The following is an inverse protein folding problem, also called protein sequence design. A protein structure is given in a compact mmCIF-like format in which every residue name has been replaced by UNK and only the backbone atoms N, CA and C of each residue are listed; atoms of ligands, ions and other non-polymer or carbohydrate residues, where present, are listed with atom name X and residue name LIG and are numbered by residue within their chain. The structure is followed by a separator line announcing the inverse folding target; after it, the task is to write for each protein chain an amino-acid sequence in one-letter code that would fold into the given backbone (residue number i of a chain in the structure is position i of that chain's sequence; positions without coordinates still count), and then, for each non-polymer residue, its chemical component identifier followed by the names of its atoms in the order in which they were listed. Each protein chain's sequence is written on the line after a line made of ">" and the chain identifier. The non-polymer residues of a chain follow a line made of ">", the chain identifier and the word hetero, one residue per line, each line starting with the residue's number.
data_IF_963010905050
#
_entry.id   IF_963010905050
#
_cell.length_a   1.000
_cell.length_b   1.000
_cell.length_c   1.000
_cell.angle_alpha   90.00
_cell.angle_beta   90.00
_cell.angle_gamma   90.00
#
_symmetry.space_group_name_H-M   'P 1'
#
loop_
_entity.id
_entity.type
_entity.pdbx_description
1 polymer ?
#
# COMPACT_ATOMS: atom_id res chain seq x y z
N UNK A 1 -5.94 -8.69 -1.88
CA UNK A 1 -4.91 -8.20 -1.86
C UNK A 1 -4.14 -7.64 -0.84
N UNK A 2 -3.18 -7.80 -0.53
CA UNK A 2 -2.17 -7.52 1.02
C UNK A 2 -1.48 -5.45 0.18
N UNK A 3 -1.67 -4.78 1.02
CA UNK A 3 -1.37 -3.44 0.70
C UNK A 3 -0.32 -3.17 2.08
N UNK A 4 0.81 -3.32 1.43
CA UNK A 4 2.18 -3.13 2.91
C UNK A 4 2.76 -1.88 2.63
N UNK A 5 2.71 -1.18 3.61
CA UNK A 5 3.64 0.07 4.19
C UNK A 5 4.66 -0.43 4.41
N UNK A 6 6.12 -0.29 4.09
CA UNK A 6 7.06 -0.96 4.26
C UNK A 6 8.13 0.63 4.64
N UNK A 7 7.83 1.50 6.15
CA UNK A 7 8.65 1.85 6.39
C UNK A 7 9.36 1.50 8.08
N UNK A 8 10.35 2.36 8.35
CA UNK A 8 10.79 2.38 9.57
C UNK A 8 10.09 2.21 10.85
N UNK A 9 9.83 0.93 11.99
CA UNK A 9 9.30 1.91 12.98
C UNK A 9 9.88 2.55 13.90
N UNK A 10 8.46 3.75 14.44
CA UNK A 10 9.15 4.78 15.36
C UNK A 10 10.06 3.96 16.58
N UNK A 11 10.74 4.61 17.27
CA UNK A 11 11.07 4.35 18.34
C UNK A 11 10.67 4.37 19.40
N UNK A 12 9.52 5.49 19.55
CA UNK A 12 8.89 5.43 20.67
C UNK A 12 6.89 5.22 19.77
N UNK A 13 6.59 4.33 20.37
CA UNK A 13 5.01 3.58 20.08
C UNK A 13 4.05 4.65 19.70
N UNK A 14 4.30 5.69 20.64
CA UNK A 14 3.66 7.05 20.75
C UNK A 14 3.45 7.63 19.18
N UNK A 15 4.51 7.60 18.47
CA UNK A 15 4.44 8.74 17.09
C UNK A 15 4.17 7.43 16.03
N UNK A 16 3.56 6.34 16.29
CA UNK A 16 3.26 5.35 15.15
C UNK A 16 1.83 5.96 14.55
N UNK A 17 1.95 6.46 13.65
CA UNK A 17 0.55 6.77 12.98
C UNK A 17 0.03 6.31 11.54
N UNK A 18 -1.02 6.10 11.31
CA UNK A 18 -2.07 5.59 10.40
C UNK A 18 -1.19 5.81 9.04
N UNK A 19 -0.78 4.64 8.00
CA UNK A 19 -0.42 4.26 6.66
C UNK A 19 -1.52 5.40 5.89
N UNK A 20 -0.78 6.48 5.48
CA UNK A 20 -1.76 7.90 4.84
C UNK A 20 -1.89 7.41 3.43
N UNK A 21 -0.52 7.23 2.77
CA UNK A 21 -0.36 6.67 1.20
C UNK A 21 -0.81 5.50 0.95
N UNK A 22 -0.91 4.51 1.77
CA UNK A 22 -2.01 3.23 1.67
C UNK A 22 -2.73 3.17 1.79
N UNK A 23 -3.32 4.10 2.95
CA UNK A 23 -5.15 4.44 3.21
C UNK A 23 -5.81 5.14 1.95
N UNK A 24 -5.34 6.06 1.44
CA UNK A 24 -5.25 6.14 0.14
C UNK A 24 -5.94 5.14 -0.94
N UNK A 25 -5.20 4.50 -1.01
CA UNK A 25 -4.78 3.28 -2.37
C UNK A 25 -6.07 2.11 -1.99
N UNK A 26 -5.73 1.65 -0.39
CA UNK A 26 -6.83 1.27 0.03
C UNK A 26 -8.45 1.40 0.12
N UNK A 27 -8.92 2.51 0.19
CA UNK A 27 -10.10 3.25 -0.13
C UNK A 27 -10.33 3.14 -1.69
N UNK A 28 -9.60 3.79 -2.01
CA UNK A 28 -9.60 3.67 -3.91
C UNK A 28 -10.16 2.02 -4.04
N UNK A 29 -9.26 1.11 -3.43
CA UNK A 29 -9.97 0.06 -4.18
C UNK A 29 -10.76 -1.23 -3.36
N UNK A 30 -11.22 -0.09 -2.14
CA UNK A 30 -12.36 -0.96 -1.35
C UNK A 30 -13.45 -0.29 -2.11
N UNK A 31 -13.74 0.60 -2.71
CA UNK A 31 -15.03 1.62 -3.25
C UNK A 31 -15.24 1.29 -4.50
N UNK A 32 -14.00 0.54 -5.11
CA UNK A 32 -13.66 -0.19 -6.49
C UNK A 32 -14.15 -1.98 -6.00
N UNK A 33 -15.03 -2.38 -4.89
CA UNK A 33 -14.79 -3.81 -4.19
C UNK A 33 -13.98 -4.65 -4.14
N UNK A 34 -12.74 -3.79 -4.52
CA UNK A 34 -11.36 -4.90 -4.23
C UNK A 34 -11.26 -4.95 -2.58
N UNK A 35 -11.56 -6.38 -2.37
CA UNK A 35 -11.03 -6.59 -0.62
C UNK A 35 -9.10 -6.34 -0.74
N UNK A 36 -9.06 -5.37 0.29
CA UNK A 36 -7.63 -5.43 0.72
C UNK A 36 -7.48 -5.05 2.06
N UNK A 37 -6.01 -5.63 2.52
CA UNK A 37 -5.56 -6.19 3.68
C UNK A 37 -4.35 -4.71 4.05
N UNK A 38 -4.47 -4.02 4.79
CA UNK A 38 -3.10 -3.00 5.12
C UNK A 38 -2.63 -3.91 6.22
N UNK A 39 -1.09 -3.71 5.53
CA UNK A 39 -0.33 -4.23 6.62
C UNK A 39 0.93 -3.08 7.29
N UNK A 40 1.17 -2.74 8.19
CA UNK A 40 1.98 -1.28 8.62
C UNK A 40 2.93 -2.21 9.24
N UNK A 41 4.68 -2.03 8.62
CA UNK A 41 5.53 -2.42 8.72
C UNK A 41 6.14 -1.44 10.15
N UNK A 42 5.92 -0.65 10.37
CA UNK A 42 6.32 0.09 11.63
C UNK A 42 5.55 -0.05 13.00
N UNK A 43 4.02 -0.59 12.67
CA UNK A 43 3.03 -1.13 13.72
C UNK A 43 3.16 -3.07 13.79
N UNK A 44 4.00 -3.69 12.95
CA UNK A 44 4.01 -5.15 13.27
C UNK A 44 5.23 -5.40 13.23
N UNK A 45 6.60 -4.70 12.95
CA UNK A 45 7.92 -5.11 13.53
C UNK A 45 8.98 -4.46 14.27
N UNK A 46 9.17 -4.89 15.76
CA UNK A 46 9.72 -3.74 16.60
C UNK A 46 11.74 -3.35 15.86
N UNK A 47 11.93 -2.16 16.20
CA UNK A 47 12.61 -1.64 15.46
C UNK A 47 14.10 -1.96 15.23
N UNK A 48 14.76 -3.09 16.66
CA UNK A 48 15.43 -3.51 16.90
C UNK A 48 15.54 -4.73 15.58
N UNK A 49 14.46 -5.54 15.18
CA UNK A 49 14.18 -6.78 14.48
C UNK A 49 13.97 -5.93 12.86
N UNK A 50 13.90 -5.05 12.53
CA UNK A 50 13.49 -4.49 11.17
C UNK A 50 14.93 -4.59 10.20
N UNK A 51 14.56 -5.79 9.19
CA UNK A 51 15.78 -5.76 8.53
C UNK A 51 14.98 -6.83 7.24
N UNK A 52 16.17 -7.37 6.48
CA UNK A 52 15.52 -8.08 5.12
C UNK A 52 15.02 -9.06 5.70
N UNK A 53 15.32 -10.53 6.46
CA UNK A 53 14.86 -11.31 6.92
C UNK A 53 13.60 -11.31 6.98
N UNK A 54 13.64 -10.46 8.85
CA UNK A 54 11.61 -9.97 8.79
C UNK A 54 10.85 -9.35 7.76
N UNK A 55 11.19 -8.76 6.90
CA UNK A 55 10.45 -8.55 5.79
C UNK A 55 10.36 -10.04 4.83
N UNK A 56 11.43 -10.41 4.54
CA UNK A 56 11.28 -11.83 3.73
C UNK A 56 9.88 -12.52 4.28
N UNK A 57 10.15 -13.18 5.59
CA UNK A 57 9.52 -13.45 6.40
C UNK A 57 7.87 -12.90 6.75
N UNK A 58 7.66 -11.46 6.38
CA UNK A 58 6.36 -11.27 6.53
C UNK A 58 5.85 -11.42 5.14
N UNK A 59 6.70 -11.05 3.74
CA UNK A 59 6.08 -11.18 2.69
C UNK A 59 6.03 -12.49 2.16
N UNK A 60 6.46 -13.93 3.24
CA UNK A 60 6.33 -15.15 2.91
C UNK A 60 4.94 -15.62 3.16
N UNK A 61 4.90 -14.84 4.63
CA UNK A 61 3.46 -14.85 4.75
C UNK A 61 2.01 -14.62 4.86
N UNK A 62 2.37 -13.55 3.61
CA UNK A 62 1.35 -13.06 3.04
C UNK A 62 0.35 -14.36 2.19
N UNK A 63 -1.20 -13.96 2.10
CA UNK A 63 -2.09 -14.72 0.69
C UNK A 63 -1.20 -14.65 -0.50
N UNK A 64 -1.62 -15.73 -1.33
CA UNK A 64 -1.61 -15.71 -2.62
C UNK A 64 -2.28 -14.58 -3.29
N UNK A 65 -1.61 -14.17 -4.72
CA UNK A 65 -2.37 -12.83 -5.30
C UNK A 65 -1.22 -11.98 -5.61
N UNK A 66 -1.62 -10.49 -5.04
CA UNK A 66 -0.98 -9.23 -5.09
C UNK A 66 -0.70 -8.66 -3.84
N UNK A 67 0.99 -8.72 -3.83
CA UNK A 67 1.75 -8.13 -2.63
C UNK A 67 1.97 -6.55 -2.90
N UNK A 68 1.07 -5.43 -2.78
CA UNK A 68 1.78 -3.88 -3.25
C UNK A 68 2.08 -3.42 -1.93
N UNK A 69 3.60 -3.14 -2.16
CA UNK A 69 4.00 -2.19 -1.51
C UNK A 69 4.74 -0.70 -1.75
N UNK A 70 4.01 -0.17 -0.76
CA UNK A 70 4.41 1.13 -0.38
C UNK A 70 5.64 2.15 -0.21
N UNK A 71 6.97 2.34 -0.29
CA UNK A 71 7.85 1.88 0.15
C UNK A 71 8.43 3.05 0.33
N UNK A 72 9.11 3.51 1.74
CA UNK A 72 9.89 4.65 1.70
C UNK A 72 11.33 4.54 1.24
N UNK A 73 11.76 5.77 0.72
CA UNK A 73 13.28 5.63 -0.08
C UNK A 73 14.35 5.09 1.21
N UNK A 74 13.89 5.33 2.17
CA UNK A 74 14.76 5.10 3.76
C UNK A 74 15.16 3.78 3.45
N UNK A 75 13.93 2.99 3.26
CA UNK A 75 14.23 1.36 3.20
C UNK A 75 13.69 0.69 2.16
N UNK A 76 14.07 0.98 0.15
CA UNK A 76 13.80 0.56 -0.30
C UNK A 76 14.61 -0.63 -0.52
N UNK A 77 15.88 -0.56 -0.61
CA UNK A 77 17.61 -1.78 -0.61
C UNK A 77 16.77 -2.90 0.31
N UNK A 78 16.23 -2.35 1.54
CA UNK A 78 15.57 -4.13 2.15
C UNK A 78 14.45 -4.50 1.82
N UNK A 79 13.54 -3.78 1.28
CA UNK A 79 12.23 -4.04 0.57
C UNK A 79 12.62 -5.21 -0.79
N UNK A 80 13.48 -4.67 -1.42
CA UNK A 80 14.25 -5.02 -3.25
C UNK A 80 14.72 -6.41 -2.48
N UNK A 81 15.53 -6.78 -1.70
CA UNK A 81 16.33 -7.71 -1.14
C UNK A 81 15.18 -8.60 -0.77
N UNK A 82 14.41 -8.34 0.16
CA UNK A 82 13.39 -9.27 0.62
C UNK A 82 12.38 -9.56 -0.54
N UNK A 83 11.88 -8.91 -1.28
CA UNK A 83 10.99 -9.11 -2.76
C UNK A 83 11.99 -10.60 -3.57
N UNK A 84 13.22 -9.97 -3.79
CA UNK A 84 14.13 -10.96 -4.93
C UNK A 84 14.01 -12.45 -3.92
N UNK A 85 14.31 -12.92 -2.61
CA UNK A 85 14.31 -13.76 -1.62
C UNK A 85 12.62 -14.53 -2.05
N UNK A 86 11.67 -13.77 -1.81
CA UNK A 86 10.63 -14.25 -2.11
C UNK A 86 9.56 -14.80 -3.39
N UNK A 87 10.22 -14.10 -4.22
CA UNK A 87 9.65 -14.29 -5.74
C UNK A 87 10.09 -15.51 -6.26
N UNK A 88 11.11 -15.98 -6.12
CA UNK A 88 11.97 -17.42 -6.73
C UNK A 88 11.38 -18.46 -5.90
N UNK A 89 10.31 -17.96 -4.34
CA UNK A 89 10.25 -19.19 -4.03
C UNK A 89 8.15 -19.41 -3.60
N UNK A 90 7.97 -17.82 -4.21
CA UNK A 90 6.26 -17.45 -4.13
C UNK A 90 5.88 -17.21 -6.00
N UNK A 91 5.77 -18.13 -6.53
CA UNK A 91 5.15 -18.04 -7.96
C UNK A 91 4.05 -17.26 -8.14
N UNK A 92 3.44 -17.60 -7.05
CA UNK A 92 1.99 -17.32 -6.30
C UNK A 92 1.33 -15.77 -6.04
N UNK A 93 2.63 -14.99 -5.88
CA UNK A 93 2.79 -13.59 -5.07
C UNK A 93 3.22 -12.89 -6.40
N UNK A 94 2.59 -12.00 -6.76
CA UNK A 94 2.86 -10.82 -7.51
C UNK A 94 3.08 -9.83 -6.86
N UNK A 95 4.61 -8.80 -6.70
CA UNK A 95 4.85 -7.51 -5.93
C UNK A 95 4.48 -6.39 -7.15
N UNK A 96 3.86 -5.52 -6.35
CA UNK A 96 3.68 -4.10 -7.14
C UNK A 96 4.50 -3.48 -6.14
N UNK A 97 5.48 -2.40 -6.58
CA UNK A 97 6.16 -1.39 -5.74
C UNK A 97 6.10 -0.04 -5.74
N UNK A 98 5.93 1.12 -5.38
CA UNK A 98 5.20 2.02 -5.01
C UNK A 98 6.46 3.02 -4.39
N UNK A 99 7.66 4.05 -4.91
CA UNK A 99 8.37 4.56 -3.92
C UNK A 99 7.75 5.88 -4.07
N UNK A 100 7.55 6.72 -4.92
CA UNK A 100 6.69 7.60 -5.05
C UNK A 100 5.84 8.45 -6.20
N UNK A 101 4.97 8.89 -5.93
CA UNK A 101 4.01 9.31 -6.40
C UNK A 101 2.24 9.42 -6.64
N UNK A 102 1.63 9.84 -7.50
CA UNK A 102 0.23 9.51 -7.29
C UNK A 102 0.12 8.43 -7.42
N UNK A 103 -0.22 7.15 -7.05
CA UNK A 103 -0.40 5.83 -6.55
C UNK A 103 -2.04 5.07 -7.34
N UNK A 104 -2.97 6.40 -6.20
CA UNK A 104 -4.49 6.22 -6.24
C UNK A 104 -4.56 6.40 -7.69
N UNK A 105 -4.53 7.31 -8.55
CA UNK A 105 -4.73 7.29 -9.66
C UNK A 105 -4.44 5.91 -11.16
N UNK A 106 -2.70 5.33 -10.02
CA UNK A 106 -2.28 4.49 -11.33
C UNK A 106 -2.78 2.81 -10.67
N UNK A 107 -3.33 2.73 -10.08
CA UNK A 107 -3.09 1.31 -9.33
C UNK A 107 -4.43 0.52 -9.97
N UNK A 108 -5.54 1.38 -10.39
CA UNK A 108 -6.68 0.83 -10.70
C UNK A 108 -6.32 0.20 -12.32
N UNK A 109 -6.36 1.11 -13.56
CA UNK A 109 -5.76 0.54 -14.43
C UNK A 109 -4.65 -0.72 -14.86
N UNK A 110 -3.33 -0.78 -13.73
CA UNK A 110 -2.36 -1.46 -13.42
C UNK A 110 -3.50 -3.04 -13.19
N UNK A 111 -4.16 -3.06 -12.11
CA UNK A 111 -4.76 -4.29 -11.94
C UNK A 111 -5.75 -4.51 -12.86
N UNK A 112 -6.27 -3.49 -13.72
CA UNK A 112 -7.12 -3.73 -15.01
C UNK A 112 -6.40 -4.74 -16.20
N UNK A 113 -5.07 -3.93 -16.11
CA UNK A 113 -3.94 -4.66 -16.94
C UNK A 113 -3.93 -5.96 -16.83
N UNK A 114 -3.32 -6.07 -14.94
CA UNK A 114 -3.22 -7.43 -15.06
C UNK A 114 -3.90 -8.44 -14.59
N UNK A 115 -5.38 -8.37 -14.98
CA UNK A 115 -6.53 -9.10 -14.79
C UNK A 115 -6.89 -9.23 -15.83
N UNK A 116 -6.37 -9.15 -17.13
CA UNK A 116 -6.91 -8.96 -18.53
C UNK A 116 -8.12 -7.66 -19.88
N UNK A 117 -8.21 -7.17 -18.31
CA UNK A 117 -9.29 -6.13 -18.63
C UNK A 117 -8.58 -4.90 -19.51
N UNK A 118 -7.95 -5.08 -20.64
CA UNK A 118 -7.56 -3.98 -21.37
C UNK A 118 -6.21 -4.19 -21.83
N UNK A 119 -5.70 -3.45 -22.37
CA UNK A 119 -3.96 -3.72 -23.21
C UNK A 119 -2.88 -2.55 -22.76
N UNK A 120 -2.12 -2.47 -23.21
CA UNK A 120 -1.08 -1.83 -22.85
C UNK A 120 -0.91 -0.31 -23.28
N UNK A 121 -1.84 0.00 -24.16
CA UNK A 121 -2.60 1.52 -24.05
C UNK A 121 -2.83 2.22 -23.13
N UNK A 122 -3.51 1.46 -22.32
CA UNK A 122 -4.43 1.59 -20.74
C UNK A 122 -3.27 2.27 -19.81
N UNK A 123 -2.05 1.57 -19.99
CA UNK A 123 -1.32 2.05 -18.61
C UNK A 123 -0.45 3.24 -18.53
N UNK A 124 -0.47 3.70 -17.19
CA UNK A 124 -0.26 5.38 -17.51
C UNK A 124 0.99 5.28 -17.20
N UNK A 125 1.55 6.56 -17.70
CA UNK A 125 2.93 7.09 -17.29
C UNK A 125 3.35 6.95 -15.94
N UNK A 126 4.67 6.24 -15.86
CA UNK A 126 5.43 6.24 -14.09
C UNK A 126 5.30 4.31 -14.31
N UNK A 127 3.82 3.99 -14.84
CA UNK A 127 3.77 2.66 -14.62
C UNK A 127 5.05 1.92 -14.98
N UNK A 128 5.93 0.74 -14.57
CA UNK A 128 6.26 -0.26 -15.57
C UNK A 128 5.91 -1.80 -15.14
N UNK A 129 5.69 -2.69 -15.77
CA UNK A 129 5.53 -3.82 -15.75
C UNK A 129 6.51 -4.82 -16.08
N UNK A 130 7.05 -5.97 -15.18
CA UNK A 130 8.00 -6.33 -15.84
C UNK A 130 7.15 -8.21 -16.17
N UNK A 131 6.83 -8.74 -17.99
CA UNK A 131 6.17 -9.68 -18.09
C UNK A 131 7.31 -10.54 -18.52
N UNK A 132 7.64 -11.76 -17.87
CA UNK A 132 8.90 -12.48 -18.20
C UNK A 132 9.96 -11.44 -18.65
N UNK A 133 10.51 -11.77 -19.65
CA UNK A 133 11.67 -11.22 -20.25
C UNK A 133 11.60 -9.27 -21.13
N UNK A 134 10.22 -9.41 -20.87
CA UNK A 134 9.74 -8.53 -21.29
C UNK A 134 9.56 -7.36 -21.11
N UNK A 135 9.74 -5.69 -20.69
CA UNK A 135 9.57 -4.71 -19.59
C UNK A 135 8.60 -3.97 -20.58
N UNK A 136 7.30 -3.80 -20.08
CA UNK A 136 6.44 -2.86 -20.84
C UNK A 136 6.20 -1.30 -19.76
N UNK A 137 6.15 0.05 -20.39
CA UNK A 137 6.25 1.32 -20.58
C UNK A 137 5.11 1.45 -20.37
N UNK A 138 4.02 2.14 -19.41
CA UNK A 138 2.70 2.71 -19.17
C UNK A 138 3.29 4.00 -20.32
N UNK A 139 2.40 4.47 -21.29
CA UNK A 139 2.16 5.69 -21.89
C UNK A 139 0.98 6.55 -21.96
N UNK A 140 -0.07 5.75 -21.54
CA UNK A 140 -0.88 6.97 -21.32
C UNK A 140 -1.25 8.15 -20.38
N UNK A 141 -1.42 9.29 -20.52
CA UNK A 141 -1.39 10.22 -19.80
C UNK A 141 -1.82 9.92 -18.67
N UNK A 142 -1.19 10.78 -17.25
CA UNK A 142 -1.96 10.20 -16.23
C UNK A 142 -2.97 11.32 -16.35
N UNK A 143 -4.27 11.03 -15.65
CA UNK A 143 -4.87 12.00 -15.21
C UNK A 143 -5.18 12.38 -13.53
N UNK A 144 -4.43 13.41 -12.55
CA UNK A 144 -4.70 13.31 -11.39
C UNK A 144 -6.06 13.41 -10.85
N UNK A 145 -6.19 12.68 -9.82
CA UNK A 145 -7.30 12.68 -9.08
C UNK A 145 -7.56 14.58 -8.95
N UNK A 146 -8.73 15.14 -9.11
CA UNK A 146 -9.32 16.11 -8.88
C UNK A 146 -9.47 16.22 -7.14
N UNK A 147 -10.20 17.40 -6.54
CA UNK A 147 -10.06 17.28 -4.68
C UNK A 147 -11.58 16.21 -4.98
N UNK A 148 -12.50 16.36 -5.67
CA UNK A 148 -13.52 15.81 -5.49
C UNK A 148 -13.50 14.59 -5.65
N UNK A 149 -12.72 14.07 -5.93
CA UNK A 149 -11.83 12.49 -6.67
C UNK A 149 -11.06 12.06 -5.47
N UNK A 150 -10.71 12.72 -4.88
CA UNK A 150 -9.93 12.32 -3.80
C UNK A 150 -11.01 11.50 -2.52
N UNK A 151 -10.56 10.78 -2.16
CA UNK A 151 -11.61 9.81 -1.46
C UNK A 151 -11.55 10.14 0.06
N UNK A 152 -12.78 10.33 0.52
CA UNK A 152 -12.74 10.59 1.91
C UNK A 152 -12.30 9.48 2.79
N UNK A 153 -10.84 9.28 3.97
CA UNK A 153 -10.27 8.20 3.73
C UNK A 153 -11.05 7.32 4.79
N UNK A 154 -11.04 5.82 4.07
CA UNK A 154 -11.39 4.98 5.03
C UNK A 154 -10.91 4.22 5.57
N UNK A 155 -11.13 4.93 7.02
CA UNK A 155 -10.11 4.18 8.67
C UNK A 155 -10.87 3.14 8.79
N UNK A 156 -11.85 2.27 8.41
CA UNK A 156 -12.19 1.37 8.93
C UNK A 156 -11.73 -0.36 8.31
N UNK A 157 -10.32 0.14 7.55
CA UNK A 157 -9.89 -0.82 7.27
C UNK A 157 -8.68 -0.83 7.48
N UNK A 158 -8.51 -0.13 9.04
CA UNK A 158 -7.75 -0.47 9.70
C UNK A 158 -7.43 -0.65 10.78
N UNK A 159 -6.71 -1.97 11.15
CA UNK A 159 -6.97 -2.55 12.83
C UNK A 159 -6.32 -1.09 13.81
N UNK A 160 -7.17 -0.73 14.00
CA UNK A 160 -7.78 0.76 14.78
C UNK A 160 -6.65 0.41 16.46
N UNK A 161 -6.63 -0.68 16.59
CA UNK A 161 -6.44 -0.98 18.28
C UNK A 161 -4.40 -1.06 17.74
N UNK A 162 -3.92 -0.79 16.92
CA UNK A 162 -2.41 -0.69 16.61
C UNK A 162 -1.71 0.59 16.84
N UNK A 163 -2.98 1.59 16.44
CA UNK A 163 -2.51 2.69 16.37
C UNK A 163 -3.24 3.83 17.68
N UNK A 164 -4.08 2.94 18.25
CA UNK A 164 -4.69 3.77 19.34
C UNK A 164 -4.74 2.75 20.67
N UNK A 165 -3.76 2.90 21.58
CA UNK A 165 -3.65 1.93 22.29
C UNK A 165 -4.64 2.96 23.61
N UNK A 166 -5.66 2.07 23.71
CA UNK A 166 -7.04 3.06 24.76
C UNK A 166 -8.04 2.91 24.52
N UNK A 167 -8.31 3.06 23.17
CA UNK A 167 -9.66 3.02 22.43
C UNK A 167 -10.05 4.68 22.67
N UNK A 168 -9.76 5.52 21.25
CA UNK A 168 -10.13 6.83 21.28
C UNK A 168 -11.89 6.94 21.14
N UNK A 169 -12.19 8.16 22.22
CA UNK A 169 -13.57 8.09 22.18
C UNK A 169 -13.99 8.77 21.20
N UNK A 170 -13.39 9.59 20.09
CA UNK A 170 -13.24 10.40 19.01
C UNK A 170 -13.56 9.31 18.14
N UNK A 171 -14.17 8.53 17.72
CA UNK A 171 -14.52 7.71 16.59
C UNK A 171 -15.01 8.71 15.91
N UNK A 172 -14.75 8.37 14.32
CA UNK A 172 -14.95 8.90 13.04
C UNK A 172 -16.61 7.94 12.80
N UNK A 173 -17.59 9.18 12.96
CA UNK A 173 -18.93 8.69 13.14
C UNK A 173 -19.98 9.19 14.68
N UNK A 174 -19.36 10.03 15.19
CA UNK A 174 -20.17 11.00 16.19
C UNK A 174 -19.82 12.46 15.79
N UNK A 175 -20.57 13.52 15.88
CA UNK A 175 -20.35 14.88 14.91
C UNK A 175 -19.50 15.60 15.68
N UNK A 176 -18.75 16.07 15.31
CA UNK A 176 -17.33 16.94 16.05
C UNK A 176 -18.31 18.34 16.26
N UNK A 177 -19.03 18.42 17.46
CA UNK A 177 -18.97 19.82 17.69
C UNK A 177 -18.04 21.09 17.63
N UNK A 178 -17.42 21.25 16.59
CA UNK A 178 -16.85 22.50 16.56
C UNK A 178 -17.89 23.51 17.50
N UNK A 179 -16.60 24.03 18.59
CA UNK A 179 -16.93 25.73 19.05
C UNK A 179 -17.22 26.67 18.32
N UNK A 180 -18.27 26.84 17.85
CA UNK A 180 -18.79 28.14 17.20
C UNK A 180 -17.72 29.55 17.81
N UNK A 181 -17.08 29.84 16.62
CA UNK A 181 -15.97 31.20 17.38
C UNK A 181 -17.42 32.03 16.55
#
# INVERSE_FOLDING_TARGET
>A
MSLVNCCLPPRDRRQLAPPQGPLIIATVLAKSGVEVRIINTAARIAPENFGVDTLAALLFSLPSGIAALSVWDSVLPFVVEACRRVHGKRPDLRFILGVRGEGEARIMPLLNFLAGRGDESGLPIGVLVRDGGRIITGVTPLVPLTGEEIPVLDYTLLDDTRYWPGGDPHRPGLPIRLPLL
#
